data_IF_415101999401
#
_entry.id   IF_415101999401
#
_cell.length_a   1.000
_cell.length_b   1.000
_cell.length_c   1.000
_cell.angle_alpha   90.00
_cell.angle_beta   90.00
_cell.angle_gamma   90.00
#
_symmetry.space_group_name_H-M   'P 1'
#
loop_
_entity.id
_entity.type
_entity.pdbx_description
1 polymer ?
#
# COMPACT_ATOMS: atom_id res chain seq x y z
N UNK A 1 -11.65 -4.14 35.71
CA UNK A 1 -10.18 -3.16 35.21
C UNK A 1 -9.75 -2.00 35.26
N UNK A 2 -8.26 -2.11 35.90
CA UNK A 2 -8.26 -0.68 36.61
C UNK A 2 -6.26 -0.50 36.07
N UNK A 3 -6.02 0.92 35.20
CA UNK A 3 -4.87 0.78 35.38
C UNK A 3 -4.29 2.64 34.71
N UNK A 4 -2.89 3.05 35.38
CA UNK A 4 -3.05 4.50 34.65
C UNK A 4 -1.84 4.34 33.64
N UNK A 5 -2.33 5.24 33.45
CA UNK A 5 -1.39 5.17 31.85
C UNK A 5 -1.12 6.98 30.97
N UNK A 6 -0.50 7.65 30.56
CA UNK A 6 -0.15 9.04 29.86
C UNK A 6 -1.11 9.11 29.09
N UNK A 7 -1.81 10.01 28.37
CA UNK A 7 -2.90 10.37 27.21
C UNK A 7 -2.06 10.15 26.09
N UNK A 8 -1.17 10.48 25.97
CA UNK A 8 0.01 10.89 24.66
C UNK A 8 0.39 9.32 24.46
N UNK A 9 0.76 8.39 25.21
CA UNK A 9 0.78 7.17 24.69
C UNK A 9 0.01 6.35 23.73
N UNK A 10 -1.79 6.24 25.30
CA UNK A 10 -2.89 6.00 24.61
C UNK A 10 -3.28 6.36 23.22
N UNK A 11 -3.60 7.80 22.97
CA UNK A 11 -3.49 8.27 22.06
C UNK A 11 -2.19 7.73 21.10
N UNK A 12 -1.25 7.68 21.10
CA UNK A 12 -0.54 7.48 20.14
C UNK A 12 -1.14 5.52 19.46
N UNK A 13 -0.99 4.89 20.41
CA UNK A 13 -1.63 3.23 20.26
C UNK A 13 -2.97 3.27 19.86
N UNK A 14 -3.50 3.98 20.44
CA UNK A 14 -4.86 3.61 19.39
C UNK A 14 -4.92 3.62 18.45
N UNK A 15 -4.62 5.14 17.80
CA UNK A 15 -4.06 5.57 16.43
C UNK A 15 -3.41 4.80 15.74
N UNK A 16 -2.45 3.95 16.00
CA UNK A 16 -1.67 3.07 15.52
C UNK A 16 -2.50 1.81 14.89
N UNK A 17 -3.44 1.69 14.89
CA UNK A 17 -4.43 0.65 15.18
C UNK A 17 -5.94 1.24 14.64
N UNK A 18 -6.20 2.11 14.60
CA UNK A 18 -7.35 3.22 14.37
C UNK A 18 -7.07 2.40 12.97
N UNK A 19 -6.27 2.62 12.36
CA UNK A 19 -7.07 2.26 10.16
C UNK A 19 -7.66 0.70 9.88
N UNK A 20 -7.73 0.54 11.35
CA UNK A 20 -8.42 -0.95 10.63
C UNK A 20 -9.46 -0.80 11.35
N UNK A 21 -10.57 0.16 12.05
CA UNK A 21 -11.45 0.09 12.44
C UNK A 21 -12.33 0.90 10.81
N UNK A 22 -13.53 -0.31 10.72
CA UNK A 22 -14.68 -0.16 9.54
C UNK A 22 -15.62 1.45 9.88
N UNK A 23 -15.77 2.13 9.21
CA UNK A 23 -16.70 3.02 9.19
C UNK A 23 -18.14 2.58 9.45
N UNK A 24 -18.62 1.40 8.87
CA UNK A 24 -19.55 0.67 9.33
C UNK A 24 -19.48 -0.66 8.91
N UNK A 25 -19.82 -1.36 10.14
CA UNK A 25 -19.75 -2.94 10.14
C UNK A 25 -20.70 -3.91 9.73
N UNK A 26 -21.05 -4.68 9.74
CA UNK A 26 -22.18 -6.04 9.35
C UNK A 26 -21.60 -6.35 11.31
N UNK A 27 -21.07 -6.66 11.82
CA UNK A 27 -20.41 -6.60 13.17
C UNK A 27 -19.90 -5.65 13.96
N UNK A 28 -21.35 -4.78 15.14
CA UNK A 28 -21.00 -3.53 15.57
C UNK A 28 -19.78 -3.75 16.71
N UNK A 29 -18.94 -4.75 16.89
CA UNK A 29 -18.49 -5.11 17.63
C UNK A 29 -16.76 -4.39 17.05
N UNK A 30 -17.13 -4.46 16.02
CA UNK A 30 -15.68 -4.10 15.40
C UNK A 30 -15.28 -2.70 15.13
N UNK A 31 -16.60 -1.81 15.53
CA UNK A 31 -16.66 -0.49 15.64
C UNK A 31 -15.85 0.11 17.15
N UNK A 32 -15.16 -0.92 17.74
CA UNK A 32 -14.98 -0.93 18.83
C UNK A 32 -13.47 -1.44 18.82
N UNK A 33 -12.63 -0.61 19.85
CA UNK A 33 -11.02 -1.39 20.07
C UNK A 33 -11.37 -2.26 21.08
N UNK A 34 -10.60 -3.38 20.74
CA UNK A 34 -10.77 -4.29 22.39
C UNK A 34 -9.11 -4.03 23.40
N UNK A 35 -9.44 -3.93 24.49
CA UNK A 35 -8.72 -3.60 25.39
C UNK A 35 -8.22 -4.68 26.03
N UNK A 36 -7.09 -5.33 26.14
CA UNK A 36 -6.38 -6.69 26.78
C UNK A 36 -5.15 -6.31 27.62
N UNK A 37 -5.78 -5.85 29.31
CA UNK A 37 -4.62 -5.36 30.09
C UNK A 37 -4.58 -6.70 30.80
N UNK A 38 -3.08 -6.90 30.78
CA UNK A 38 -2.17 -8.37 30.96
C UNK A 38 -0.91 -7.63 32.20
N UNK A 39 -0.89 -8.14 33.32
CA UNK A 39 0.00 -7.27 34.47
C UNK A 39 0.41 -5.61 34.07
N UNK A 40 1.29 -5.48 33.37
CA UNK A 40 1.72 -3.81 33.32
C UNK A 40 1.41 -3.77 31.84
N UNK A 41 1.27 -4.70 30.49
CA UNK A 41 0.78 -4.35 29.53
C UNK A 41 -0.75 -4.23 28.95
N UNK A 42 -0.76 -2.72 28.12
CA UNK A 42 -2.55 -3.26 27.58
C UNK A 42 -2.14 -3.35 26.06
N UNK A 43 -2.55 -4.51 25.58
CA UNK A 43 -2.76 -4.60 24.22
C UNK A 43 -4.36 -4.22 23.88
N UNK A 44 -3.63 -3.28 22.79
CA UNK A 44 -5.21 -2.50 21.92
C UNK A 44 -4.85 -3.16 20.39
N UNK A 45 -6.52 -3.90 19.97
CA UNK A 45 -6.66 -4.71 19.00
C UNK A 45 -7.87 -3.66 18.69
N UNK A 46 -7.66 -3.58 16.94
CA UNK A 46 -8.31 -3.12 15.98
C UNK A 46 -8.43 -4.19 15.01
N UNK A 47 -9.47 -4.10 14.15
CA UNK A 47 -9.95 -5.70 13.25
C UNK A 47 -11.40 -4.97 12.91
N UNK A 48 -11.51 -5.56 11.24
CA UNK A 48 -12.34 -5.51 10.26
C UNK A 48 -12.65 -6.41 9.69
N UNK A 49 -12.11 -8.06 10.62
CA UNK A 49 -12.99 -9.44 10.03
C UNK A 49 -11.49 -9.78 9.02
N UNK A 50 -11.23 -9.41 7.85
CA UNK A 50 -9.93 -9.22 7.09
C UNK A 50 -8.72 -8.75 7.34
N UNK A 51 -8.69 -7.84 7.84
CA UNK A 51 -7.36 -7.49 8.83
C UNK A 51 -7.15 -6.86 10.12
N UNK A 52 -6.48 -7.37 11.01
CA UNK A 52 -6.30 -6.78 12.41
C UNK A 52 -5.46 -6.19 12.37
N UNK A 53 -4.80 -4.91 13.58
CA UNK A 53 -4.05 -4.41 13.57
C UNK A 53 -3.72 -4.72 15.53
N UNK A 54 -3.07 -4.61 16.25
CA UNK A 54 -2.40 -5.06 17.13
C UNK A 54 -1.12 -3.98 17.35
N UNK A 55 -1.25 -3.48 18.82
CA UNK A 55 0.01 -2.94 19.52
C UNK A 55 -0.42 -2.84 21.18
N UNK A 56 0.90 -2.74 21.44
CA UNK A 56 0.79 -2.79 23.16
C UNK A 56 1.77 -1.59 23.74
N UNK A 57 1.37 -1.39 24.61
CA UNK A 57 1.80 0.04 25.40
C UNK A 57 2.15 -0.73 27.32
N UNK A 58 3.12 -0.31 27.79
CA UNK A 58 3.10 -0.20 28.93
C UNK A 58 2.73 0.64 29.69
N UNK A 59 2.44 0.33 30.71
CA UNK A 59 1.37 1.53 31.34
C UNK A 59 1.90 1.54 32.76
N UNK A 60 2.10 3.02 33.33
CA UNK A 60 2.55 3.14 34.82
C UNK A 60 2.10 2.45 35.75
N UNK A 61 0.99 1.64 35.87
CA UNK A 61 0.41 1.05 36.91
C UNK A 61 -0.87 0.00 36.65
N UNK A 62 -0.80 -1.12 37.20
CA UNK A 62 -2.02 -1.87 37.16
C UNK A 62 -2.37 -2.90 38.22
N UNK A 63 -3.91 -2.10 39.06
CA UNK A 63 -4.65 -2.98 39.76
C UNK A 63 -5.04 -3.90 39.17
N UNK A 64 -5.78 -4.34 38.31
CA UNK A 64 -6.77 -5.03 38.18
C UNK A 64 -6.81 -5.12 36.92
N UNK A 65 -6.26 -6.40 36.41
CA UNK A 65 -6.44 -7.06 35.06
C UNK A 65 -7.95 -7.03 34.41
N UNK A 66 -7.91 -6.81 33.09
CA UNK A 66 -9.11 -7.16 31.97
C UNK A 66 -9.34 -6.84 30.38
N UNK A 67 -10.08 -7.54 29.77
CA UNK A 67 -10.65 -7.67 29.20
C UNK A 67 -11.94 -6.99 28.24
N UNK A 68 -11.93 -6.06 27.48
CA UNK A 68 -13.04 -4.95 27.43
C UNK A 68 -13.09 -4.31 25.67
N UNK A 69 -14.24 -4.16 25.22
CA UNK A 69 -14.33 -3.65 23.94
C UNK A 69 -15.09 -1.89 24.04
N UNK A 70 -14.12 -1.41 23.39
CA UNK A 70 -14.36 0.42 24.19
C UNK A 70 -14.73 1.17 22.42
N UNK A 71 -15.52 1.71 22.88
CA UNK A 71 -15.86 2.55 21.34
C UNK A 71 -14.95 3.39 20.83
N UNK A 72 -14.26 2.39 19.26
CA UNK A 72 -13.81 3.53 18.86
C UNK A 72 -13.20 5.06 18.85
N UNK A 73 -14.45 5.48 18.08
CA UNK A 73 -14.51 7.24 17.89
C UNK A 73 -14.49 7.89 19.05
N UNK A 74 -15.07 7.56 19.36
CA UNK A 74 -15.74 8.38 20.95
C UNK A 74 -14.28 8.58 21.82
N UNK A 75 -13.63 7.35 21.75
CA UNK A 75 -12.22 7.19 22.59
C UNK A 75 -11.08 7.86 22.26
N UNK A 76 -11.11 8.33 20.30
CA UNK A 76 -10.30 9.00 19.87
C UNK A 76 -10.19 10.38 20.26
N UNK A 77 -11.55 10.29 19.79
CA UNK A 77 -12.19 11.77 19.86
C UNK A 77 -11.67 12.76 21.26
N UNK A 78 -12.25 12.09 22.11
CA UNK A 78 -11.60 11.95 24.19
C UNK A 78 -10.19 12.78 24.00
N UNK A 79 -9.60 11.57 23.63
CA UNK A 79 -7.77 11.84 23.89
C UNK A 79 -7.08 12.41 22.72
N UNK A 80 -7.70 12.84 21.50
CA UNK A 80 -7.11 14.10 21.06
C UNK A 80 -7.48 15.65 21.88
N UNK A 81 -8.46 15.51 22.58
CA UNK A 81 -8.90 17.57 23.02
C UNK A 81 -7.78 16.94 24.62
N UNK A 82 -7.54 16.15 25.10
CA UNK A 82 -6.63 16.20 25.96
C UNK A 82 -4.80 16.10 26.57
N UNK A 83 -4.79 17.47 26.61
CA UNK A 83 -3.29 17.32 26.87
C UNK A 83 -2.78 16.30 27.72
N UNK A 84 -1.02 16.01 27.51
CA UNK A 84 0.08 14.98 27.75
C UNK A 84 -0.90 15.09 29.18
N UNK A 85 -1.34 14.32 29.94
CA UNK A 85 -1.07 14.16 31.45
C UNK A 85 -1.55 12.69 31.76
N UNK A 86 -0.86 11.91 32.98
CA UNK A 86 -1.65 10.96 33.47
C UNK A 86 -2.93 10.55 33.58
N UNK A 87 -3.97 9.56 32.75
CA UNK A 87 -5.12 8.81 32.86
C UNK A 87 -5.28 7.72 33.93
N UNK A 88 -6.39 7.66 34.84
CA UNK A 88 -6.94 6.29 34.99
C UNK A 88 -7.99 6.20 34.38
N UNK A 89 -7.77 4.98 33.83
CA UNK A 89 -9.10 4.03 33.27
C UNK A 89 -9.49 2.75 33.85
N UNK A 90 -10.62 2.88 34.50
CA UNK A 90 -11.52 1.93 35.42
C UNK A 90 -12.78 1.62 34.78
N UNK A 91 -12.91 0.40 34.91
CA UNK A 91 -14.64 -0.22 34.88
C UNK A 91 -15.34 -0.57 35.90
N UNK A 92 -16.59 -0.16 35.59
CA UNK A 92 -17.61 -0.19 36.69
C UNK A 92 -18.34 -1.41 36.73
N UNK A 93 -19.14 -1.70 37.59
CA UNK A 93 -19.92 -2.93 37.59
C UNK A 93 -21.56 -2.88 36.73
N UNK A 94 -21.99 -1.81 36.27
CA UNK A 94 -22.54 -1.27 35.66
C UNK A 94 -22.24 -1.16 34.11
N UNK A 95 -21.48 -2.12 33.85
CA UNK A 95 -20.68 -2.22 31.82
C UNK A 95 -19.80 -0.83 31.74
N UNK A 96 -19.80 0.68 32.67
CA UNK A 96 -19.41 1.68 32.28
C UNK A 96 -17.66 1.43 32.04
N UNK A 97 -16.60 2.27 30.99
CA UNK A 97 -15.44 2.71 31.25
C UNK A 97 -15.29 3.97 31.30
N UNK A 98 -14.36 4.20 32.87
CA UNK A 98 -14.51 5.59 33.21
C UNK A 98 -12.95 5.93 32.72
N UNK A 99 -12.77 7.12 31.76
CA UNK A 99 -11.56 7.72 32.04
C UNK A 99 -11.09 8.98 32.69
N UNK A 100 -10.74 9.27 33.89
CA UNK A 100 -10.65 10.20 34.61
C UNK A 100 -8.88 10.88 34.50
N UNK A 101 -8.83 12.27 34.42
CA UNK A 101 -7.33 12.94 34.57
C UNK A 101 -7.63 13.96 35.64
N UNK A 102 -7.13 14.92 35.37
CA UNK A 102 -6.25 16.09 36.65
C UNK A 102 -7.95 16.67 37.12
N UNK A 103 -8.47 17.12 36.06
CA UNK A 103 -10.21 17.97 36.51
C UNK A 103 -11.43 17.47 35.63
N UNK A 104 -11.42 16.52 35.46
CA UNK A 104 -12.76 15.98 35.13
C UNK A 104 -12.55 13.89 34.64
N UNK A 105 -13.58 13.65 34.19
CA UNK A 105 -13.90 12.33 33.91
C UNK A 105 -14.73 12.12 32.82
N UNK A 106 -14.84 11.20 31.80
CA UNK A 106 -15.62 10.70 30.78
C UNK A 106 -15.73 9.00 30.89
N UNK A 107 -17.01 9.11 30.75
CA UNK A 107 -17.72 7.74 31.01
C UNK A 107 -18.15 7.49 29.50
N UNK A 108 -17.81 5.97 29.28
CA UNK A 108 -18.01 5.43 28.09
C UNK A 108 -18.64 4.31 28.49
N UNK A 109 -20.06 3.53 27.99
CA UNK A 109 -20.19 2.24 27.92
C UNK A 109 -19.17 1.01 27.47
N UNK A 110 -18.60 0.08 27.57
CA UNK A 110 -18.10 -0.63 27.27
C UNK A 110 -18.94 -2.11 26.82
N UNK A 111 -18.56 -2.78 26.03
CA UNK A 111 -19.04 -4.25 25.19
C UNK A 111 -18.14 -5.27 26.39
N UNK A 112 -18.93 -6.41 26.23
CA UNK A 112 -18.17 -7.44 26.31
C UNK A 112 -16.76 -7.76 25.54
N UNK A 113 -15.89 -8.44 25.91
CA UNK A 113 -14.53 -8.63 24.89
C UNK A 113 -15.32 -10.41 24.51
N UNK A 114 -15.69 -10.83 24.75
CA UNK A 114 -15.77 -12.16 24.44
C UNK A 114 -16.97 -12.53 23.13
N UNK A 115 -17.51 -11.26 22.66
CA UNK A 115 -18.56 -10.92 21.72
C UNK A 115 -17.53 -10.03 20.27
N UNK A 116 -16.12 -10.30 20.66
CA UNK A 116 -15.04 -9.61 19.66
C UNK A 116 -14.33 -10.94 18.99
N UNK A 117 -14.73 -10.95 17.34
CA UNK A 117 -14.12 -12.21 16.86
C UNK A 117 -12.82 -12.71 17.28
N UNK A 118 -12.26 -14.21 16.85
CA UNK A 118 -11.41 -14.49 17.76
C UNK A 118 -10.30 -14.08 16.48
N UNK A 119 -8.78 -13.86 16.50
CA UNK A 119 -8.16 -13.56 15.46
C UNK A 119 -7.15 -14.51 15.00
N UNK A 120 -7.16 -15.11 14.22
CA UNK A 120 -6.03 -16.31 13.75
C UNK A 120 -5.23 -15.57 13.08
N UNK A 121 -3.99 -15.35 13.24
CA UNK A 121 -2.83 -15.38 12.24
C UNK A 121 -2.44 -16.38 11.82
N UNK A 122 -1.03 -16.47 11.50
CA UNK A 122 -0.85 -17.54 10.79
C UNK A 122 -0.61 -18.74 11.52
N UNK A 123 -0.54 -19.89 11.17
CA UNK A 123 -0.11 -21.45 11.27
C UNK A 123 1.42 -22.01 11.62
N UNK A 124 1.39 -23.43 12.20
CA UNK A 124 2.79 -23.56 11.89
C UNK A 124 3.87 -23.88 11.24
N UNK A 125 2.93 -23.93 10.26
CA UNK A 125 3.36 -23.89 8.42
C UNK A 125 3.86 -22.71 8.11
N UNK A 126 3.66 -21.34 8.92
CA UNK A 126 4.71 -20.53 8.11
C UNK A 126 5.74 -19.91 7.72
N UNK A 127 5.89 -19.48 6.64
CA UNK A 127 7.12 -19.06 6.27
C UNK A 127 7.47 -17.85 6.94
N UNK A 128 8.70 -17.88 7.39
CA UNK A 128 9.23 -16.14 8.18
C UNK A 128 10.35 -15.90 7.43
N UNK A 129 10.20 -14.19 7.22
CA UNK A 129 11.70 -13.59 6.37
C UNK A 129 11.39 -12.64 7.18
N UNK A 130 12.67 -11.93 7.02
CA UNK A 130 12.94 -10.36 7.75
C UNK A 130 13.02 -9.38 6.61
N UNK A 131 12.12 -8.90 6.30
CA UNK A 131 12.24 -7.68 5.53
C UNK A 131 12.72 -5.95 6.15
N UNK A 132 13.50 -5.37 5.77
CA UNK A 132 14.16 -4.09 5.31
C UNK A 132 12.89 -3.42 5.33
N UNK A 133 12.49 -2.66 6.60
CA UNK A 133 10.88 -1.74 6.53
C UNK A 133 11.21 -0.98 5.28
N UNK A 134 12.28 -0.28 4.85
CA UNK A 134 12.27 1.21 3.91
C UNK A 134 11.89 0.28 2.74
N UNK A 135 12.78 -0.84 2.39
CA UNK A 135 12.77 -1.49 1.10
C UNK A 135 10.85 -2.41 0.91
N UNK A 136 10.25 -2.47 1.97
CA UNK A 136 8.87 -3.24 2.34
C UNK A 136 8.10 -1.40 1.82
N UNK A 137 8.14 -0.70 2.21
CA UNK A 137 7.55 0.85 2.08
C UNK A 137 7.41 1.22 0.26
N UNK A 138 8.99 0.85 0.37
CA UNK A 138 9.39 1.66 -1.50
C UNK A 138 8.73 0.48 -2.40
N UNK A 139 8.61 -0.43 -2.47
CA UNK A 139 8.15 -2.27 -2.92
C UNK A 139 6.77 -2.14 -2.97
N UNK A 140 5.97 -1.80 -1.78
CA UNK A 140 4.45 -1.36 -1.58
C UNK A 140 4.50 -0.30 -2.68
N UNK A 141 4.86 0.99 -2.33
CA UNK A 141 4.59 2.62 -2.75
C UNK A 141 4.85 2.30 -4.17
N UNK A 142 5.99 1.47 -4.80
CA UNK A 142 5.84 1.60 -5.89
C UNK A 142 4.79 0.72 -7.04
N UNK A 143 4.14 -0.18 -5.94
CA UNK A 143 3.16 -1.61 -6.61
C UNK A 143 2.05 -1.04 -6.68
N UNK A 144 1.45 -0.82 -5.75
CA UNK A 144 -0.02 -0.55 -5.39
C UNK A 144 -0.72 -0.23 -6.06
N UNK A 145 -0.32 1.16 -6.61
CA UNK A 145 -1.36 1.95 -7.66
C UNK A 145 -1.53 0.80 -9.08
N UNK A 146 -0.97 0.01 -9.18
CA UNK A 146 -1.08 -1.22 -10.52
C UNK A 146 -1.64 -2.01 -10.30
N UNK A 147 -2.51 -1.91 -8.83
CA UNK A 147 -3.68 -2.69 -8.62
C UNK A 147 -4.71 -2.90 -9.16
N UNK A 148 -5.77 -3.96 -9.28
CA UNK A 148 -6.98 -3.70 -10.43
C UNK A 148 -7.79 -3.82 -9.04
N UNK A 149 -9.14 -3.61 -9.42
CA UNK A 149 -10.30 -3.71 -8.69
C UNK A 149 -11.58 -4.39 -9.65
N UNK A 150 -11.12 -5.80 -9.66
CA UNK A 150 -11.69 -6.50 -10.70
C UNK A 150 -12.57 -7.99 -9.75
N UNK A 151 -13.65 -8.18 -9.97
CA UNK A 151 -14.31 -9.04 -8.96
C UNK A 151 -14.08 -10.52 -10.06
N UNK A 152 -14.19 -10.58 -10.98
CA UNK A 152 -13.43 -11.47 -12.08
C UNK A 152 -12.45 -12.76 -11.59
N UNK A 153 -11.04 -11.19 -11.20
CA UNK A 153 -9.55 -11.63 -10.98
C UNK A 153 -9.40 -11.28 -9.85
N UNK A 154 -9.91 -11.55 -8.73
CA UNK A 154 -9.19 -11.00 -7.75
C UNK A 154 -7.76 -11.14 -7.16
N UNK A 155 -6.88 -12.43 -7.86
CA UNK A 155 -5.54 -12.17 -7.77
C UNK A 155 -4.89 -10.69 -7.96
N UNK A 156 -5.87 -10.10 -9.29
CA UNK A 156 -4.83 -8.71 -9.55
C UNK A 156 -5.50 -7.78 -8.22
N UNK A 157 -6.39 -8.05 -7.67
CA UNK A 157 -6.62 -6.60 -6.72
C UNK A 157 -5.44 -6.54 -5.47
N UNK A 158 -4.53 -7.49 -5.60
CA UNK A 158 -3.36 -7.34 -4.55
C UNK A 158 -2.09 -7.32 -5.22
N UNK A 159 -0.66 -7.22 -4.35
CA UNK A 159 0.71 -6.79 -4.62
C UNK A 159 0.67 -8.40 -4.68
N UNK A 160 1.63 -9.07 -5.78
CA UNK A 160 2.18 -10.53 -5.53
C UNK A 160 3.76 -10.17 -4.81
N UNK A 161 3.68 -11.16 -3.95
CA UNK A 161 5.35 -10.97 -3.27
C UNK A 161 6.12 -12.19 -3.94
N UNK A 162 6.96 -11.95 -4.90
CA UNK A 162 7.35 -13.29 -5.75
C UNK A 162 8.97 -13.29 -4.81
N UNK A 163 9.10 -14.61 -4.28
CA UNK A 163 10.33 -14.42 -3.25
C UNK A 163 10.93 -15.61 -3.94
N UNK A 164 12.42 -15.28 -4.00
CA UNK A 164 13.05 -16.68 -4.73
C UNK A 164 14.45 -16.59 -3.99
N UNK A 165 15.27 -17.12 -4.17
CA UNK A 165 16.58 -17.77 -3.16
C UNK A 165 17.51 -16.51 -3.34
N UNK A 166 17.71 -15.80 -4.41
CA UNK A 166 18.17 -14.48 -4.66
C UNK A 166 17.97 -13.30 -4.53
N UNK A 167 16.18 -12.88 -4.84
CA UNK A 167 15.69 -12.22 -5.05
C UNK A 167 14.48 -11.48 -4.43
N UNK A 168 13.66 -10.62 -3.89
CA UNK A 168 12.41 -10.79 -3.71
C UNK A 168 11.40 -9.81 -4.86
N UNK A 169 10.27 -10.49 -5.89
CA UNK A 169 9.93 -9.10 -6.51
C UNK A 169 8.56 -9.06 -5.88
N UNK A 170 8.21 -7.58 -6.07
CA UNK A 170 6.71 -7.29 -5.43
C UNK A 170 5.92 -7.09 -6.98
N UNK A 171 4.96 -7.02 -7.20
CA UNK A 171 4.65 -7.39 -8.75
C UNK A 171 2.83 -6.92 -8.23
N UNK A 172 2.51 -6.00 -9.16
CA UNK A 172 1.39 -5.55 -9.36
C UNK A 172 0.87 -5.25 -10.78
N UNK A 173 -0.70 -5.81 -11.60
CA UNK A 173 -0.94 -4.87 -12.31
C UNK A 173 -2.95 -5.63 -12.50
N UNK A 174 -3.15 -4.13 -13.09
CA UNK A 174 -4.78 -4.30 -13.76
C UNK A 174 -4.92 -4.83 -15.28
N UNK A 175 -3.89 -5.44 -15.99
CA UNK A 175 -3.94 -6.02 -17.59
C UNK A 175 -3.07 -5.34 -18.59
N UNK A 176 -3.12 -3.62 -18.12
CA UNK A 176 -3.41 -2.32 -18.91
C UNK A 176 -1.80 -1.96 -18.55
N UNK A 177 -1.43 -2.18 -17.45
CA UNK A 177 -0.24 -2.00 -17.04
C UNK A 177 0.35 -2.89 -15.59
N UNK A 178 1.41 -3.04 -15.54
CA UNK A 178 2.23 -3.80 -14.76
C UNK A 178 3.69 -3.07 -14.04
N UNK A 179 3.82 -3.17 -12.82
CA UNK A 179 4.91 -2.96 -12.24
C UNK A 179 5.03 -4.01 -11.40
N UNK A 180 6.98 -4.25 -11.42
CA UNK A 180 7.68 -4.95 -10.66
C UNK A 180 8.57 -4.01 -9.72
N UNK A 181 8.68 -4.35 -8.60
CA UNK A 181 10.03 -3.92 -7.92
C UNK A 181 11.01 -4.86 -7.20
N UNK A 182 12.41 -5.06 -7.67
CA UNK A 182 12.59 -5.83 -7.37
C UNK A 182 13.73 -5.68 -6.25
N UNK A 183 13.96 -6.42 -4.76
CA UNK A 183 14.90 -6.19 -4.22
C UNK A 183 15.46 -7.49 -3.75
N UNK A 184 17.43 -7.41 -3.75
CA UNK A 184 18.64 -7.53 -3.44
C UNK A 184 18.53 -8.18 -2.11
N UNK A 185 18.00 -7.63 -1.46
CA UNK A 185 18.37 -7.38 0.22
C UNK A 185 17.40 -8.60 1.15
N UNK A 186 16.15 -9.12 0.22
CA UNK A 186 15.26 -9.98 0.53
C UNK A 186 15.71 -11.41 -0.05
N UNK A 187 15.88 -12.84 0.52
CA UNK A 187 15.91 -13.81 -0.03
C UNK A 187 15.34 -14.89 0.89
N UNK A 188 14.49 -16.13 0.65
CA UNK A 188 14.15 -16.93 1.26
C UNK A 188 15.48 -18.30 0.82
N UNK A 189 15.28 -19.28 1.68
CA UNK A 189 16.26 -20.86 1.39
C UNK A 189 15.22 -21.45 0.54
N UNK A 190 13.82 -20.96 0.02
CA UNK A 190 12.92 -21.79 -0.80
C UNK A 190 12.10 -20.83 -1.34
N UNK A 191 11.79 -20.99 -2.65
CA UNK A 191 10.77 -19.96 -3.50
C UNK A 191 9.24 -20.23 -2.51
N UNK A 192 8.68 -18.81 -2.55
CA UNK A 192 8.15 -19.00 -2.11
C UNK A 192 6.84 -17.88 -2.00
N UNK A 193 5.74 -17.62 -2.33
CA UNK A 193 5.12 -16.27 -2.78
C UNK A 193 3.38 -16.11 -2.07
N UNK A 194 3.09 -14.87 -1.99
CA UNK A 194 1.85 -14.63 -1.69
C UNK A 194 1.13 -12.96 -2.17
N UNK A 195 -0.02 -13.13 -1.74
CA UNK A 195 -0.94 -11.57 -2.60
C UNK A 195 -1.54 -11.63 -1.18
N UNK A 196 -0.71 -9.87 -1.46
CA UNK A 196 -1.14 -9.07 -0.57
C UNK A 196 -2.07 -8.18 -0.64
N UNK A 197 -3.92 -8.17 -0.16
CA UNK A 197 -4.63 -7.57 -1.11
C UNK A 197 -4.34 -6.30 -0.85
N UNK A 198 -4.50 -5.05 -1.73
CA UNK A 198 -4.60 -3.38 -1.66
C UNK A 198 -4.33 -2.74 -0.89
N UNK A 199 -5.52 -3.31 0.07
CA UNK A 199 -5.71 -2.50 1.60
C UNK A 199 -5.18 -2.55 2.86
N UNK A 200 -4.73 -4.00 2.89
CA UNK A 200 -3.37 -4.28 4.19
C UNK A 200 -2.26 -3.27 3.57
N UNK A 201 -1.90 -3.38 2.31
CA UNK A 201 -0.84 -3.17 1.53
C UNK A 201 -0.56 -1.49 2.37
N UNK A 202 -1.49 -0.85 1.77
CA UNK A 202 -1.54 0.46 1.84
C UNK A 202 -1.69 0.96 3.33
N UNK A 203 -2.31 0.50 3.95
CA UNK A 203 -2.03 0.46 5.68
C UNK A 203 -0.82 0.38 6.03
N UNK A 204 -0.40 -0.73 5.83
CA UNK A 204 1.21 -1.05 5.78
C UNK A 204 2.25 -0.10 5.70
N UNK A 205 1.96 0.46 4.69
CA UNK A 205 3.02 1.77 4.10
C UNK A 205 2.28 2.93 5.01
N UNK A 206 1.57 2.99 5.51
CA UNK A 206 1.39 3.95 5.95
C UNK A 206 1.29 3.99 7.75
N UNK A 207 1.72 2.97 8.30
CA UNK A 207 2.04 2.49 9.85
C UNK A 207 3.45 2.56 9.68
N UNK A 208 4.15 1.91 9.36
CA UNK A 208 6.04 1.48 9.31
C UNK A 208 6.68 2.93 9.56
N UNK A 209 6.91 3.25 10.84
CA UNK A 209 7.66 4.47 10.86
C UNK A 209 9.03 4.21 10.40
N UNK A 210 9.17 5.44 10.02
CA UNK A 210 11.44 5.39 9.41
C UNK A 210 11.86 5.29 10.33
N UNK A 211 11.67 4.59 11.91
CA UNK A 211 12.38 4.29 12.67
C UNK A 211 12.40 2.95 12.63
N UNK A 212 11.41 2.31 11.82
CA UNK A 212 11.48 0.69 11.95
C UNK A 212 12.64 0.38 11.02
N UNK A 213 13.34 -0.26 11.39
CA UNK A 213 14.98 -1.28 10.70
C UNK A 213 14.48 -2.06 10.10
N UNK A 214 13.87 -3.21 10.24
CA UNK A 214 13.19 -4.32 9.74
C UNK A 214 11.46 -5.05 10.42
N UNK A 215 10.76 -5.61 9.16
CA UNK A 215 9.95 -6.24 9.19
C UNK A 215 9.46 -7.78 9.22
N UNK A 216 9.23 -8.19 10.48
CA UNK A 216 9.37 -10.03 10.37
C UNK A 216 7.81 -9.64 9.43
N UNK A 217 8.00 -11.22 8.74
CA UNK A 217 6.68 -10.89 7.80
C UNK A 217 6.36 -12.67 7.91
N UNK A 218 5.62 -13.10 8.82
CA UNK A 218 5.10 -14.50 8.48
C UNK A 218 3.75 -15.24 7.64
N UNK A 219 4.02 -15.77 6.68
CA UNK A 219 2.79 -16.35 6.15
C UNK A 219 2.88 -17.25 5.65
N UNK A 220 0.73 -18.39 5.31
CA UNK A 220 0.67 -19.23 5.40
C UNK A 220 0.08 -19.47 4.22
N UNK A 221 -0.82 -20.05 3.58
CA UNK A 221 -1.40 -20.36 2.27
C UNK A 221 -2.96 -19.33 3.02
N UNK A 222 -3.20 -18.48 3.94
CA UNK A 222 -4.18 -17.91 4.05
C UNK A 222 -4.07 -16.49 4.84
N UNK A 223 -3.18 -16.46 5.70
CA UNK A 223 -3.06 -15.20 6.57
C UNK A 223 -1.62 -14.62 6.08
N UNK A 224 -1.02 -13.46 6.48
CA UNK A 224 0.05 -13.15 6.94
C UNK A 224 0.36 -12.33 7.89
N UNK A 225 0.96 -12.13 8.95
CA UNK A 225 1.57 -11.74 10.15
C UNK A 225 2.44 -10.64 9.22
N UNK A 226 2.70 -9.35 10.13
CA UNK A 226 3.85 -8.13 9.87
C UNK A 226 3.75 -7.63 11.23
N UNK A 227 5.31 -7.87 11.43
CA UNK A 227 5.37 -7.65 12.90
C UNK A 227 6.97 -6.78 12.78
N UNK A 228 6.60 -5.25 13.69
CA UNK A 228 7.97 -4.29 13.41
C UNK A 228 6.84 -3.71 15.02
N UNK A 229 8.37 -3.42 15.74
CA UNK A 229 8.28 -2.38 16.75
C UNK A 229 7.07 -3.05 17.76
N UNK A 230 6.51 -2.71 18.72
CA UNK A 230 5.29 -2.62 18.94
C UNK A 230 4.34 -3.19 18.39
N UNK A 231 3.71 -3.48 16.92
CA UNK A 231 3.05 -3.35 16.24
C UNK A 231 2.82 -4.58 15.37
N UNK A 232 1.53 -5.47 15.03
CA UNK A 232 1.29 -6.78 14.52
C UNK A 232 0.36 -6.34 13.63
N UNK A 233 0.63 -6.98 12.31
CA UNK A 233 -0.48 -6.30 11.37
C UNK A 233 -0.72 -8.05 11.03
N UNK A 234 -2.55 -8.29 11.41
CA UNK A 234 -2.31 -9.65 10.48
C UNK A 234 -3.57 -9.48 9.54
N UNK A 235 -3.29 -10.24 8.40
CA UNK A 235 -4.65 -9.67 7.42
C UNK A 235 -4.33 -11.57 6.45
N UNK A 236 -5.68 -11.58 6.18
CA UNK A 236 -6.10 -12.45 5.32
C UNK A 236 -4.85 -12.49 3.31
N UNK A 237 -4.81 -12.74 3.02
CA UNK A 237 -3.65 -13.59 1.88
C UNK A 237 -5.29 -13.44 0.65
N UNK A 238 -4.83 -12.81 -0.46
CA UNK A 238 -6.12 -13.09 -1.76
C UNK A 238 -5.63 -14.53 -2.30
N UNK A 239 -6.50 -15.76 -2.01
CA UNK A 239 -6.76 -16.84 -2.37
C UNK A 239 -6.59 -16.97 -3.97
N UNK A 240 -5.81 -17.48 -4.90
CA UNK A 240 -5.44 -17.48 -6.41
C UNK A 240 -3.91 -17.72 -6.98
N UNK A 241 -4.01 -17.77 -8.10
CA UNK A 241 -3.13 -17.89 -9.07
C UNK A 241 -2.72 -16.57 -9.66
N UNK A 242 -1.66 -15.76 -9.19
CA UNK A 242 -1.31 -14.71 -9.85
C UNK A 242 -0.89 -15.35 -11.78
N UNK A 243 -1.17 -14.21 -12.29
CA UNK A 243 -1.16 -13.74 -13.82
C UNK A 243 0.78 -14.55 -13.80
N UNK A 244 1.31 -15.25 -14.89
CA UNK A 244 2.59 -15.41 -15.17
C UNK A 244 3.14 -14.41 -15.85
N UNK A 245 3.02 -13.08 -15.12
CA UNK A 245 4.30 -11.58 -14.82
C UNK A 245 5.32 -11.66 -16.05
N UNK A 246 5.93 -12.77 -15.28
CA UNK A 246 7.48 -12.57 -16.57
C UNK A 246 7.19 -12.86 -17.87
N UNK A 247 6.28 -13.48 -18.23
CA UNK A 247 5.77 -13.81 -19.73
C UNK A 247 5.48 -12.49 -20.48
N UNK A 248 5.31 -11.29 -19.98
CA UNK A 248 4.62 -10.59 -20.65
C UNK A 248 5.65 -8.81 -20.34
N UNK A 249 6.89 -9.48 -19.44
CA UNK A 249 8.04 -8.63 -19.75
C UNK A 249 8.97 -8.35 -21.23
N UNK A 250 8.99 -7.48 -21.91
CA UNK A 250 9.55 -7.21 -22.83
C UNK A 250 11.00 -7.55 -23.04
N UNK A 251 11.25 -8.35 -23.86
CA UNK A 251 12.86 -8.43 -24.33
C UNK A 251 13.25 -8.05 -25.19
N UNK A 252 12.51 -7.30 -26.38
CA UNK A 252 13.05 -7.40 -27.52
C UNK A 252 12.55 -5.89 -27.83
N UNK A 253 12.64 -4.98 -27.44
CA UNK A 253 12.01 -3.27 -27.39
C UNK A 253 13.38 -2.41 -27.80
N UNK A 254 13.63 -2.46 -29.59
CA UNK A 254 14.41 -1.88 -30.00
C UNK A 254 14.74 0.06 -29.79
N UNK A 255 13.70 0.19 -30.46
CA UNK A 255 12.98 1.34 -30.35
C UNK A 255 13.37 2.21 -28.73
N UNK A 256 14.65 2.66 -28.23
CA UNK A 256 14.42 3.89 -26.78
C UNK A 256 14.85 5.07 -27.00
N UNK A 257 14.04 5.56 -25.97
CA UNK A 257 13.63 7.08 -26.03
C UNK A 257 13.99 7.18 -24.07
N UNK A 258 15.89 8.18 -24.18
CA UNK A 258 15.64 8.75 -22.86
C UNK A 258 15.04 10.09 -23.09
N UNK A 259 14.36 10.08 -21.77
CA UNK A 259 13.79 11.58 -21.49
C UNK A 259 13.55 11.60 -20.21
N UNK A 260 13.18 13.87 -19.85
CA UNK A 260 13.30 13.85 -18.38
C UNK A 260 11.96 13.66 -18.02
N UNK A 261 12.01 12.85 -16.49
CA UNK A 261 10.66 12.55 -16.34
C UNK A 261 9.91 13.38 -15.90
N UNK A 262 9.94 14.61 -15.48
CA UNK A 262 9.26 15.62 -14.83
C UNK A 262 8.88 16.22 -15.93
N UNK A 263 9.79 16.51 -17.05
CA UNK A 263 9.60 17.46 -18.07
C UNK A 263 8.04 16.13 -19.20
N UNK A 264 7.98 15.14 -19.36
CA UNK A 264 7.16 14.22 -19.87
C UNK A 264 6.14 14.06 -19.18
N UNK A 265 6.18 13.99 -17.71
CA UNK A 265 5.24 13.94 -16.94
C UNK A 265 4.38 14.82 -17.18
N UNK A 266 4.79 16.10 -16.76
CA UNK A 266 3.87 17.29 -17.41
C UNK A 266 3.75 17.45 -18.71
N UNK A 267 4.19 17.32 -19.67
CA UNK A 267 3.31 17.23 -21.17
C UNK A 267 2.45 16.99 -20.94
N UNK A 268 2.35 15.62 -20.76
CA UNK A 268 1.19 14.71 -20.68
C UNK A 268 -0.06 15.07 -19.79
N UNK A 269 0.18 15.67 -18.96
CA UNK A 269 -0.81 15.91 -18.00
C UNK A 269 -1.14 17.21 -18.55
N UNK A 270 -0.39 18.44 -19.12
CA UNK A 270 -1.09 19.71 -19.85
C UNK A 270 -2.39 18.94 -21.26
N UNK A 271 -1.47 17.96 -22.03
CA UNK A 271 -1.86 17.48 -23.37
C UNK A 271 -3.19 16.64 -22.82
N UNK A 272 -3.19 15.84 -22.04
CA UNK A 272 -4.37 15.04 -21.42
C UNK A 272 -5.28 15.75 -21.40
N UNK A 273 -5.52 17.13 -21.24
CA UNK A 273 -6.69 18.14 -20.68
C UNK A 273 -7.50 17.94 -22.17
N UNK A 274 -7.07 17.95 -23.42
CA UNK A 274 -7.80 17.81 -24.40
C UNK A 274 -7.83 16.25 -25.01
N UNK A 275 -7.64 15.39 -24.23
CA UNK A 275 -8.31 14.17 -24.51
C UNK A 275 -9.50 13.86 -24.53
N UNK A 276 -10.31 13.10 -25.27
CA UNK A 276 -11.57 12.56 -25.29
C UNK A 276 -11.84 11.77 -23.21
N UNK A 277 -12.60 12.30 -22.91
CA UNK A 277 -12.92 11.99 -21.37
C UNK A 277 -13.27 9.81 -21.36
N UNK A 278 -13.80 9.64 -22.46
CA UNK A 278 -13.94 8.43 -22.30
C UNK A 278 -12.99 7.43 -22.53
N UNK A 279 -12.10 7.37 -23.01
CA UNK A 279 -10.65 7.08 -23.63
C UNK A 279 -9.45 7.32 -23.31
N UNK A 280 -9.19 8.47 -22.96
CA UNK A 280 -8.17 9.45 -22.59
C UNK A 280 -6.83 9.34 -23.54
N UNK A 281 -6.86 9.20 -24.72
CA UNK A 281 -5.98 8.51 -25.44
C UNK A 281 -5.05 9.99 -25.88
N UNK A 282 -3.85 8.78 -25.99
CA UNK A 282 -3.00 10.48 -26.17
C UNK A 282 -1.62 9.42 -27.13
N UNK A 283 -1.19 10.04 -27.95
CA UNK A 283 -0.11 9.97 -29.18
C UNK A 283 1.37 10.26 -28.68
N UNK A 284 2.14 9.76 -29.00
CA UNK A 284 3.45 9.56 -28.95
C UNK A 284 3.80 9.45 -30.63
N UNK A 285 4.45 10.84 -31.16
CA UNK A 285 4.74 10.65 -32.42
C UNK A 285 6.37 10.83 -32.04
N UNK A 286 7.14 9.57 -32.12
CA UNK A 286 8.77 9.49 -31.88
C UNK A 286 9.70 9.80 -33.20
N UNK A 287 10.65 10.38 -33.58
CA UNK A 287 11.49 10.92 -34.30
C UNK A 287 13.22 11.03 -33.74
N UNK A 288 13.98 10.84 -34.20
CA UNK A 288 15.22 11.33 -34.00
C UNK A 288 15.36 12.55 -33.18
N UNK A 289 15.70 13.05 -32.02
CA UNK A 289 15.96 13.92 -31.30
C UNK A 289 14.78 14.36 -30.67
N UNK A 290 13.51 13.98 -31.04
CA UNK A 290 12.32 15.03 -30.63
C UNK A 290 10.85 13.80 -30.53
N UNK A 291 9.95 14.10 -29.65
CA UNK A 291 8.98 13.13 -28.94
C UNK A 291 7.70 14.86 -28.92
N UNK A 292 6.77 14.20 -30.19
CA UNK A 292 5.71 15.18 -29.98
C UNK A 292 4.78 14.30 -29.24
N UNK A 293 3.62 14.83 -28.03
CA UNK A 293 2.43 14.52 -27.09
C UNK A 293 1.97 14.80 -27.74
N UNK A 294 0.49 14.77 -28.50
CA UNK A 294 -0.71 14.91 -28.77
C UNK A 294 -2.07 13.95 -28.44
N UNK A 295 -2.74 14.98 -28.04
CA UNK A 295 -4.55 14.77 -27.67
C UNK A 295 -5.57 15.10 -28.22
N UNK A 296 -6.63 14.77 -29.13
CA UNK A 296 -7.60 15.10 -29.37
C UNK A 296 -8.89 14.85 -28.74
N UNK A 297 -10.19 15.84 -28.78
CA UNK A 297 -11.31 14.94 -28.65
C UNK A 297 -12.31 15.71 -29.65
N UNK A 298 -12.60 15.26 -30.65
CA UNK A 298 -13.46 15.50 -32.12
C UNK A 298 -14.99 15.66 -31.90
N UNK A 299 -15.49 14.97 -31.01
CA UNK A 299 -16.24 15.78 -30.54
C UNK A 299 -17.06 17.26 -30.06
N UNK A 300 -15.86 17.62 -29.20
CA UNK A 300 -15.85 18.81 -28.65
C UNK A 300 -14.56 20.25 -29.58
N UNK A 301 -14.28 19.43 -30.43
CA UNK A 301 -13.36 19.87 -31.74
C UNK A 301 -12.09 20.54 -30.83
N UNK A 302 -11.81 19.67 -29.96
CA UNK A 302 -10.67 20.86 -29.32
C UNK A 302 -9.41 19.18 -29.20
N UNK A 303 -8.30 20.38 -29.56
CA UNK A 303 -6.83 19.18 -29.84
C UNK A 303 -5.65 19.75 -28.96
N UNK A 304 -4.67 19.50 -28.52
CA UNK A 304 -3.12 19.87 -27.84
C UNK A 304 -2.12 19.10 -28.52
N UNK A 305 -1.21 19.56 -29.16
CA UNK A 305 0.18 19.15 -28.99
C UNK A 305 1.16 19.73 -28.36
N UNK A 306 2.44 18.86 -28.18
CA UNK A 306 3.87 19.64 -26.86
C UNK A 306 4.51 18.95 -27.99
N UNK A 307 5.87 19.80 -28.29
CA UNK A 307 6.90 18.51 -28.51
C UNK A 307 8.11 18.78 -27.52
N UNK A 308 8.89 17.99 -27.71
CA UNK A 308 9.72 17.90 -26.58
C UNK A 308 11.23 17.35 -26.56
N UNK A 309 12.53 18.06 -26.77
CA UNK A 309 13.18 17.19 -27.09
C UNK A 309 14.14 15.87 -26.33
N UNK A 310 14.55 15.47 -27.13
CA UNK A 310 14.79 13.89 -26.27
C UNK A 310 15.95 12.96 -26.98
N UNK A 311 16.79 12.36 -26.10
CA UNK A 311 17.56 11.31 -27.01
C UNK A 311 16.99 9.62 -27.34
N UNK A 312 16.59 10.06 -28.59
CA UNK A 312 15.59 8.90 -29.33
C UNK A 312 16.18 7.97 -30.45
N UNK A 313 16.80 6.62 -29.91
CA UNK A 313 17.13 5.50 -31.01
C UNK A 313 16.29 5.20 -31.20
N UNK A 314 16.26 5.14 -32.70
CA UNK A 314 15.12 3.34 -33.15
C UNK A 314 14.50 4.15 -34.98
N UNK A 315 13.94 3.81 -34.98
CA UNK A 315 12.96 3.96 -36.10
C UNK A 315 11.49 4.61 -35.80
N UNK A 316 11.56 5.91 -36.77
CA UNK A 316 9.98 6.80 -36.76
C UNK A 316 8.69 5.96 -35.98
N UNK A 317 8.34 6.45 -34.79
CA UNK A 317 7.07 5.28 -34.53
C UNK A 317 6.19 6.39 -33.73
N UNK A 318 4.85 5.99 -34.10
CA UNK A 318 3.82 6.30 -33.44
C UNK A 318 3.02 5.68 -32.72
N UNK A 319 3.14 5.67 -31.06
CA UNK A 319 1.92 4.73 -30.37
C UNK A 319 1.32 5.63 -29.60
N UNK A 320 0.27 4.54 -29.09
CA UNK A 320 -1.31 5.88 -28.44
C UNK A 320 -1.15 5.05 -27.13
N UNK A 321 -1.64 5.96 -26.10
CA UNK A 321 -1.40 5.06 -24.75
C UNK A 321 -2.63 5.90 -24.18
N UNK A 322 -3.06 5.51 -22.55
CA UNK A 322 -4.68 6.34 -22.24
C UNK A 322 -3.46 6.79 -21.23
N UNK A 323 -3.22 8.03 -20.98
CA UNK A 323 -2.72 9.06 -20.45
C UNK A 323 -2.63 8.65 -18.71
N UNK A 324 -3.88 8.46 -18.45
CA UNK A 324 -4.02 7.94 -17.01
C UNK A 324 -2.68 6.95 -16.42
N UNK A 325 -2.74 6.21 -17.18
CA UNK A 325 -1.11 5.34 -17.17
C UNK A 325 -0.29 5.86 -17.00
N UNK A 326 0.72 6.12 -18.35
CA UNK A 326 1.58 7.04 -18.11
C UNK A 326 2.06 8.28 -17.35
N UNK A 327 0.53 8.96 -16.77
CA UNK A 327 0.89 10.09 -15.21
C UNK A 327 0.99 9.13 -13.91
N UNK A 328 0.34 7.86 -13.94
CA UNK A 328 0.64 6.99 -12.67
C UNK A 328 1.91 6.05 -12.94
N UNK A 329 2.00 5.87 -13.66
CA UNK A 329 3.93 5.75 -14.07
C UNK A 329 4.78 6.73 -13.54
N UNK A 330 5.22 7.30 -14.42
CA UNK A 330 5.90 8.45 -14.29
C UNK A 330 6.31 9.17 -12.85
N UNK A 331 4.41 9.08 -12.28
CA UNK A 331 4.41 9.74 -10.55
C UNK A 331 5.09 9.13 -9.59
N UNK A 332 5.34 7.55 -10.01
CA UNK A 332 5.76 6.67 -8.60
C UNK A 332 7.32 6.38 -8.63
N UNK A 333 7.61 6.54 -10.15
CA UNK A 333 8.99 6.79 -10.16
C UNK A 333 9.60 7.48 -9.38
N UNK A 334 10.71 7.30 -8.64
CA UNK A 334 11.70 8.37 -7.94
C UNK A 334 13.14 8.64 -8.79
N UNK A 335 12.88 8.79 -10.06
CA UNK A 335 14.28 9.07 -10.96
C UNK A 335 14.40 10.75 -11.63
N UNK A 336 15.66 10.90 -12.06
CA UNK A 336 15.12 12.37 -12.96
C UNK A 336 14.84 11.99 -14.25
N UNK A 337 15.70 11.10 -14.93
CA UNK A 337 15.24 10.46 -16.39
C UNK A 337 14.47 9.36 -16.22
N UNK A 338 14.23 8.79 -17.41
CA UNK A 338 13.36 7.44 -17.62
C UNK A 338 13.71 7.30 -18.47
N UNK A 339 13.92 5.97 -19.23
CA UNK A 339 14.00 5.24 -20.75
C UNK A 339 12.50 4.68 -20.88
N UNK A 340 12.14 4.86 -21.80
CA UNK A 340 11.32 3.77 -22.31
C UNK A 340 11.58 3.37 -23.36
N UNK A 341 11.07 1.40 -23.79
CA UNK A 341 11.66 0.99 -24.84
C UNK A 341 10.24 0.75 -25.68
N UNK A 342 10.53 0.08 -26.93
CA UNK A 342 9.26 -0.02 -27.60
C UNK A 342 9.75 -0.89 -28.73
N UNK A 343 8.98 -1.55 -29.28
CA UNK A 343 9.05 -2.42 -30.54
C UNK A 343 8.39 -1.70 -31.74
N UNK A 344 7.46 -1.75 -31.48
CA UNK A 344 6.08 -1.45 -32.69
C UNK A 344 5.24 -0.15 -31.63
N UNK A 345 4.49 0.00 -32.56
CA UNK A 345 2.96 0.27 -32.00
C UNK A 345 1.86 -0.61 -31.11
N UNK A 346 1.68 -1.64 -31.36
CA UNK A 346 0.82 -2.50 -30.58
C UNK A 346 1.54 -3.59 -29.40
N UNK A 347 2.39 -3.38 -29.46
CA UNK A 347 3.61 -4.22 -28.07
C UNK A 347 3.92 -3.64 -27.40
N UNK A 348 3.63 -4.07 -25.76
CA UNK A 348 3.77 -3.49 -24.93
C UNK A 348 5.15 -2.38 -24.41
N UNK A 349 5.25 -1.11 -24.15
CA UNK A 349 6.33 -0.47 -23.80
C UNK A 349 6.93 -0.57 -22.73
N UNK A 350 8.43 -0.27 -22.47
CA UNK A 350 8.80 -0.76 -21.12
C UNK A 350 9.78 0.59 -20.56
N UNK A 351 9.44 0.77 -19.16
CA UNK A 351 9.42 1.95 -18.50
C UNK A 351 9.91 1.69 -17.26
N UNK A 352 11.34 2.20 -17.57
CA UNK A 352 12.53 1.90 -16.44
C UNK A 352 13.56 3.31 -15.44
N UNK A 353 13.68 3.92 -14.87
CA UNK A 353 14.71 4.57 -14.41
C UNK A 353 15.74 4.76 -15.81
N UNK A 354 16.57 5.79 -15.96
CA UNK A 354 17.67 5.95 -16.84
C UNK A 354 18.79 5.64 -16.28
N UNK A 355 19.33 5.65 -14.54
CA UNK A 355 20.26 5.78 -14.04
C UNK A 355 20.14 4.68 -13.41
N UNK A 356 20.96 3.42 -13.17
CA UNK A 356 20.33 2.30 -11.97
C UNK A 356 20.55 2.82 -10.89
N UNK A 357 19.15 2.61 -10.45
CA UNK A 357 18.81 2.69 -9.18
C UNK A 357 19.80 1.77 -8.33
N UNK A 358 19.81 1.93 -6.85
CA UNK A 358 20.86 1.45 -5.84
C UNK A 358 21.29 -0.11 -6.45
N UNK A 359 22.15 -0.43 -6.50
CA UNK A 359 22.44 -2.15 -6.76
C UNK A 359 21.65 -3.20 -6.13
N UNK A 360 21.12 -2.61 -5.79
CA UNK A 360 20.49 -3.73 -4.73
C UNK A 360 18.30 -3.16 -4.77
N UNK A 361 18.38 -2.48 -5.88
CA UNK A 361 16.42 -2.18 -6.05
C UNK A 361 16.46 -2.25 -7.49
N UNK A 362 15.80 -2.69 -8.04
CA UNK A 362 15.25 -2.18 -9.47
C UNK A 362 13.62 -1.87 -9.52
N UNK A 363 13.06 -1.31 -10.51
CA UNK A 363 11.70 -0.50 -10.81
C UNK A 363 11.74 -0.77 -12.45
N UNK A 364 10.68 -1.81 -12.55
CA UNK A 364 10.14 -1.75 -14.41
C UNK A 364 8.73 -1.43 -14.33
N UNK A 365 8.52 -0.78 -15.17
CA UNK A 365 7.01 -0.75 -15.02
C UNK A 365 7.08 -0.91 -17.40
N UNK A 366 5.50 -1.69 -17.73
CA UNK A 366 5.18 -1.80 -18.51
C UNK A 366 3.67 -1.33 -19.28
N UNK A 367 3.30 -0.81 -19.88
CA UNK A 367 2.34 -0.31 -19.80
C UNK A 367 1.50 -0.95 -21.80
N UNK A 368 1.00 -1.60 -22.00
CA UNK A 368 0.18 -1.80 -23.19
C UNK A 368 -0.67 -0.36 -24.13
N UNK A 369 -0.21 -0.60 -25.21
CA UNK A 369 -0.19 0.27 -25.88
C UNK A 369 -1.80 0.24 -26.29
N UNK A 370 -2.83 1.36 -26.96
CA UNK A 370 -3.91 1.38 -27.15
C UNK A 370 -3.90 1.95 -28.87
N UNK A 371 -4.49 0.83 -29.64
CA UNK A 371 -5.04 1.43 -31.18
C UNK A 371 -5.32 2.49 -31.57
N UNK A 372 -4.57 3.79 -32.66
CA UNK A 372 -4.88 4.82 -32.83
C UNK A 372 -5.61 4.76 -34.07
N UNK A 373 -6.53 5.15 -34.05
CA UNK A 373 -7.82 5.42 -35.13
C UNK A 373 -7.62 6.84 -35.80
#
# INVERSE_FOLDING_TARGET
>A
MKVIISSSELLRAVMAVAKAIPAKSPLPILENFLFDLKGNVLEITASDSELTLKTHVEVESASEEGRIAVPAKHMMDLLKELPDQPLTISTTTDSSFVCSWASGESTLPYFPAEDYPEITGTDDTAVTLQFPAQSLVDGIASTIYATADDEIRPAMNGILFDIDTASTTLVASDSHKLICYTTNDVNASEKASFILHKKPAAILKAIIGKDAETVEIAFDSKNATFKFGNTMVICRLVVGKYPKYRDVIPQNNSNILHINRVQLLNTVRRVSVCSNKASNHIKFDLKSGSLMVSAQDLGFSIAAHETMQCQYEGDDLTIGFKSPFIIEILSNMNCGEVVMKFLDSKRAALVVPAEDEAESEKICGIIMPIMIS
#
